data_IF_596712892653
#
_entry.id   IF_596712892653
#
_cell.length_a   1.000
_cell.length_b   1.000
_cell.length_c   1.000
_cell.angle_alpha   90.00
_cell.angle_beta   90.00
_cell.angle_gamma   90.00
#
_symmetry.space_group_name_H-M   'P 1'
#
loop_
_entity.id
_entity.type
_entity.pdbx_description
1 polymer ?
#
# COMPACT_ATOMS: atom_id res chain seq x y z
N UNK A 1 -37.16 8.02 14.05
CA UNK A 1 -36.76 9.17 13.07
C UNK A 1 -35.18 10.06 13.29
N UNK A 2 -34.35 10.09 13.02
CA UNK A 2 -33.35 10.62 12.88
C UNK A 2 -33.49 12.00 12.57
N UNK A 3 -33.95 13.01 12.80
CA UNK A 3 -33.69 14.52 12.30
C UNK A 3 -32.67 14.96 11.75
N UNK A 4 -31.45 14.52 11.86
CA UNK A 4 -30.15 14.56 11.37
C UNK A 4 -29.99 13.89 9.99
N UNK A 5 -30.65 13.08 9.79
CA UNK A 5 -30.93 11.98 8.45
C UNK A 5 -31.98 12.45 7.19
N UNK A 6 -31.09 13.76 6.90
CA UNK A 6 -31.92 14.24 5.88
C UNK A 6 -32.08 13.52 4.78
N UNK A 7 -33.16 13.61 3.72
CA UNK A 7 -33.03 12.94 1.79
C UNK A 7 -31.66 13.00 1.65
N UNK A 8 -31.34 13.64 1.68
CA UNK A 8 -29.67 13.80 0.95
C UNK A 8 -28.76 12.65 1.14
N UNK A 9 -28.64 12.28 2.36
CA UNK A 9 -28.21 10.99 2.39
C UNK A 9 -28.31 10.26 1.62
N UNK A 10 -29.13 10.03 0.88
CA UNK A 10 -29.09 8.85 -0.57
C UNK A 10 -28.62 9.35 -1.54
N UNK A 11 -27.72 10.36 -1.57
CA UNK A 11 -27.05 10.78 -2.48
C UNK A 11 -25.38 10.29 -2.59
N UNK A 12 -25.15 10.27 -1.44
CA UNK A 12 -23.93 9.34 -1.10
C UNK A 12 -24.01 7.58 -0.51
N UNK A 13 -25.07 7.11 -0.79
CA UNK A 13 -25.05 5.61 -0.43
C UNK A 13 -24.60 5.18 -2.04
N UNK A 14 -23.72 5.23 -2.20
CA UNK A 14 -23.00 4.67 -3.43
C UNK A 14 -21.63 3.88 -3.32
N UNK A 15 -21.09 2.90 -3.89
CA UNK A 15 -20.24 2.31 -4.06
C UNK A 15 -19.15 2.77 -3.63
N UNK A 16 -18.69 3.86 -4.91
CA UNK A 16 -17.99 4.86 -5.20
C UNK A 16 -17.63 6.05 -3.94
N UNK A 17 -18.97 6.46 -3.50
CA UNK A 17 -18.61 7.26 -2.38
C UNK A 17 -18.14 6.44 -0.95
N UNK A 18 -18.62 5.05 -0.94
CA UNK A 18 -17.92 4.43 0.10
C UNK A 18 -16.70 3.90 -0.33
N UNK A 19 -16.26 3.76 -1.04
CA UNK A 19 -14.40 3.74 -1.39
C UNK A 19 -13.75 4.95 -1.41
N UNK A 20 -14.56 6.29 -1.54
CA UNK A 20 -13.38 7.44 -1.44
C UNK A 20 -13.81 7.98 0.23
N UNK A 21 -14.56 7.60 1.08
CA UNK A 21 -14.65 7.99 2.61
C UNK A 21 -13.38 7.07 3.14
N UNK A 22 -13.29 6.10 2.70
CA UNK A 22 -11.50 5.69 3.02
C UNK A 22 -10.56 5.71 2.49
N UNK A 23 -10.40 7.83 2.36
CA UNK A 23 -8.92 7.89 1.63
C UNK A 23 -8.51 8.31 2.72
N UNK A 24 -8.02 7.50 3.64
CA UNK A 24 -6.56 8.06 5.21
C UNK A 24 -5.60 7.47 4.47
N UNK A 25 -4.47 7.58 5.40
CA UNK A 25 -3.41 6.43 4.99
C UNK A 25 -3.35 5.01 4.94
N UNK A 26 -2.98 4.69 3.93
CA UNK A 26 -3.54 3.01 3.78
C UNK A 26 -5.08 2.50 3.02
N UNK A 27 -5.86 3.33 3.53
CA UNK A 27 -7.35 3.48 3.16
C UNK A 27 -7.55 2.83 1.80
N UNK A 28 -8.68 2.31 0.95
CA UNK A 28 -9.00 1.86 -0.22
C UNK A 28 -9.54 2.65 -1.23
N UNK A 29 -9.58 3.97 -1.05
CA UNK A 29 -9.62 5.07 -2.01
C UNK A 29 -9.34 4.40 -3.18
N UNK A 30 -9.06 4.83 -4.37
CA UNK A 30 -8.87 4.34 -5.49
C UNK A 30 -7.78 5.45 -5.86
N UNK A 31 -7.21 6.26 -5.27
CA UNK A 31 -5.64 7.12 -5.14
C UNK A 31 -4.79 6.97 -4.19
N UNK A 32 -5.61 6.20 -3.18
CA UNK A 32 -4.49 5.64 -2.18
C UNK A 32 -4.04 4.14 -2.49
N UNK A 33 -5.07 2.99 -3.26
CA UNK A 33 -4.49 2.15 -3.59
C UNK A 33 -3.15 2.56 -4.72
N UNK A 34 -3.60 3.98 -5.74
CA UNK A 34 -2.91 3.61 -6.24
C UNK A 34 -1.09 4.25 -5.52
N UNK A 35 -1.34 5.60 -4.79
CA UNK A 35 0.06 5.52 -3.80
C UNK A 35 0.62 4.15 -3.03
N UNK A 36 -0.19 3.10 -2.77
CA UNK A 36 0.10 1.96 -2.04
C UNK A 36 1.15 1.32 -3.24
N UNK A 37 0.55 0.98 -4.65
CA UNK A 37 1.26 0.62 -5.88
C UNK A 37 2.45 1.14 -5.97
N UNK A 38 2.27 2.31 -6.17
CA UNK A 38 3.84 2.82 -6.03
C UNK A 38 4.89 2.89 -5.34
N UNK A 39 4.47 2.90 -4.24
CA UNK A 39 5.23 2.30 -2.77
C UNK A 39 5.84 0.98 -3.28
N UNK A 40 5.05 0.02 -3.33
CA UNK A 40 5.21 -1.04 -3.65
C UNK A 40 6.30 -1.90 -4.68
N UNK A 41 5.91 -0.86 -5.40
CA UNK A 41 7.18 -0.92 -6.87
C UNK A 41 8.19 -0.23 -6.64
N UNK A 42 8.64 0.79 -6.09
CA UNK A 42 9.80 1.18 -5.75
C UNK A 42 10.34 -0.41 -4.76
N UNK A 43 9.62 -0.50 -3.53
CA UNK A 43 10.79 -1.20 -2.71
C UNK A 43 10.32 -2.42 -3.44
N UNK A 44 9.97 -3.40 -4.33
CA UNK A 44 10.12 -4.55 -5.18
C UNK A 44 11.56 -4.23 -5.90
N UNK A 45 11.75 -2.95 -6.50
CA UNK A 45 13.07 -2.33 -7.09
C UNK A 45 14.10 -2.57 -6.61
N UNK A 46 14.22 -2.25 -5.46
CA UNK A 46 15.50 -2.50 -4.24
C UNK A 46 15.42 -3.72 -3.97
N UNK A 47 14.16 -4.61 -3.34
CA UNK A 47 14.53 -6.18 -3.33
C UNK A 47 15.09 -6.96 -4.62
N UNK A 48 14.67 -6.48 -6.06
CA UNK A 48 15.25 -7.35 -7.10
C UNK A 48 17.17 -6.48 -7.09
N UNK A 49 17.15 -5.64 -6.87
CA UNK A 49 18.75 -4.98 -7.00
C UNK A 49 19.57 -5.86 -6.44
N UNK A 50 19.05 -6.01 -5.11
CA UNK A 50 19.68 -6.41 -3.54
C UNK A 50 20.36 -8.19 -4.14
N UNK A 51 19.39 -8.89 -4.74
CA UNK A 51 18.25 -9.88 -4.84
C UNK A 51 20.03 -9.94 -5.89
N UNK A 52 19.78 -9.31 -7.07
CA UNK A 52 20.30 -9.70 -7.86
C UNK A 52 22.06 -9.58 -7.64
N UNK A 53 22.38 -8.58 -6.81
CA UNK A 53 23.71 -8.44 -6.70
C UNK A 53 24.18 -9.43 -5.07
N UNK A 54 23.33 -10.11 -5.08
CA UNK A 54 23.86 -11.39 -4.21
C UNK A 54 24.26 -12.61 -4.86
N UNK A 55 26.14 -12.10 -4.26
CA UNK A 55 26.67 -13.09 -4.75
C UNK A 55 26.74 -14.69 -3.52
N UNK A 56 26.19 -15.33 -2.63
CA UNK A 56 25.97 -15.94 -1.99
C UNK A 56 26.84 -15.59 -0.48
N UNK A 57 26.93 -16.29 0.53
CA UNK A 57 27.00 -16.76 2.00
C UNK A 57 28.95 -16.67 1.42
N UNK A 58 29.54 -15.69 1.52
CA UNK A 58 31.02 -15.42 1.82
C UNK A 58 31.54 -15.38 2.89
N UNK A 59 31.90 -16.92 3.16
CA UNK A 59 32.37 -17.35 4.54
C UNK A 59 34.02 -16.99 4.43
N UNK A 60 34.54 -16.03 4.72
CA UNK A 60 35.65 -15.76 4.51
C UNK A 60 36.60 -16.74 5.70
N UNK A 61 37.63 -17.57 5.27
CA UNK A 61 38.58 -18.43 6.50
C UNK A 61 39.05 -17.18 7.35
N UNK A 62 38.69 -17.17 8.24
CA UNK A 62 39.20 -16.92 9.62
C UNK A 62 38.86 -18.06 10.16
N UNK A 63 40.14 -18.52 10.73
CA UNK A 63 40.48 -19.66 11.83
C UNK A 63 40.71 -20.94 11.07
N UNK A 64 41.65 -21.70 9.98
CA UNK A 64 42.20 -22.32 9.67
C UNK A 64 44.24 -21.97 9.98
N UNK A 65 44.20 -21.61 11.91
CA UNK A 65 45.52 -21.34 12.21
C UNK A 65 45.46 -22.51 13.23
#
# INVERSE_FOLDING_TARGET
>A
MDPRLTPEVKSVLTIEAALEAHSGFGGTAPHRVAEQLARLRAHLDQVKSWTGDYQGLRVTPRDQA
#
